data_IF_008961796307
#
_entry.id   IF_008961796307
#
_cell.length_a   1.000
_cell.length_b   1.000
_cell.length_c   1.000
_cell.angle_alpha   90.00
_cell.angle_beta   90.00
_cell.angle_gamma   90.00
#
_symmetry.space_group_name_H-M   'P 1'
#
loop_
_entity.id
_entity.type
_entity.pdbx_description
1 polymer ?
#
# COMPACT_ATOMS: atom_id res chain seq x y z
N UNK A 1 -4.06 15.81 19.41
CA UNK A 1 -4.42 14.78 17.95
C UNK A 1 -5.67 13.78 18.01
N UNK A 2 -6.56 14.18 16.70
CA UNK A 2 -7.39 12.95 17.07
C UNK A 2 -6.76 11.96 16.97
N UNK A 3 -7.19 10.40 17.75
CA UNK A 3 -6.84 9.14 17.70
C UNK A 3 -7.89 8.60 16.73
N UNK A 4 -7.17 8.22 15.26
CA UNK A 4 -7.87 7.62 14.35
C UNK A 4 -7.58 6.09 14.42
N UNK A 5 -9.19 5.32 14.31
CA UNK A 5 -8.98 3.53 13.96
C UNK A 5 -9.77 3.40 13.47
N UNK A 6 -9.15 2.02 12.96
CA UNK A 6 -9.37 1.46 11.55
C UNK A 6 -10.23 0.48 11.90
N UNK A 7 -11.67 0.95 10.99
CA UNK A 7 -12.91 -0.09 11.19
C UNK A 7 -12.64 -1.47 10.83
N UNK A 8 -13.37 -2.44 11.09
CA UNK A 8 -13.60 -3.89 11.16
C UNK A 8 -13.10 -3.68 9.33
N UNK A 9 -13.88 -3.61 8.40
CA UNK A 9 -13.65 -3.73 6.85
C UNK A 9 -12.05 -3.75 7.25
N UNK A 10 -11.59 -2.32 7.69
CA UNK A 10 -9.71 -1.52 6.86
C UNK A 10 -9.06 -3.08 7.53
N UNK A 11 -9.43 -3.79 9.31
CA UNK A 11 -8.82 -4.01 9.77
C UNK A 11 -8.36 -5.82 8.75
N UNK A 12 -9.95 -6.20 8.52
CA UNK A 12 -9.94 -7.23 7.44
C UNK A 12 -9.36 -7.55 6.33
N UNK A 13 -8.91 -6.12 5.59
CA UNK A 13 -8.26 -6.02 4.65
C UNK A 13 -6.74 -6.18 4.70
N UNK A 14 -6.11 -5.58 5.81
CA UNK A 14 -4.95 -5.42 6.48
C UNK A 14 -4.54 -7.04 7.21
N UNK A 15 -5.49 -7.92 7.63
CA UNK A 15 -5.18 -9.19 8.16
C UNK A 15 -4.81 -9.88 7.10
N UNK A 16 -4.77 -9.88 5.64
CA UNK A 16 -4.56 -10.75 5.16
C UNK A 16 -3.11 -10.29 3.85
N UNK A 17 -2.62 -9.22 4.26
CA UNK A 17 -1.39 -8.82 3.68
C UNK A 17 -0.05 -8.71 4.41
N UNK A 18 0.97 -8.70 3.83
CA UNK A 18 2.34 -8.69 5.24
C UNK A 18 1.92 -8.07 6.14
N UNK A 19 2.89 -8.70 7.08
CA UNK A 19 3.01 -8.37 8.54
C UNK A 19 3.36 -6.51 8.34
N UNK A 20 4.24 -6.27 7.79
CA UNK A 20 4.97 -5.15 7.77
C UNK A 20 4.19 -3.71 6.77
N UNK A 21 2.66 -4.06 6.10
CA UNK A 21 2.34 -3.10 5.82
C UNK A 21 1.12 -3.03 6.73
N UNK A 22 0.82 -4.20 7.34
CA UNK A 22 -0.41 -3.91 8.74
C UNK A 22 0.15 -2.91 9.42
N UNK A 23 1.44 -3.01 9.93
CA UNK A 23 2.36 -1.96 10.78
C UNK A 23 2.67 -0.78 10.14
N UNK A 24 2.81 -0.77 9.13
CA UNK A 24 3.06 0.31 8.33
C UNK A 24 1.71 1.16 8.19
N UNK A 25 0.34 0.89 8.03
CA UNK A 25 -0.75 1.43 7.91
C UNK A 25 -1.03 1.96 9.51
N UNK A 26 -0.91 0.68 10.80
CA UNK A 26 -0.98 1.48 11.41
C UNK A 26 -0.30 2.67 12.54
N UNK A 27 0.57 2.62 12.16
CA UNK A 27 1.87 3.68 12.34
C UNK A 27 1.29 5.21 11.57
N UNK A 28 0.97 4.21 10.26
CA UNK A 28 0.99 5.80 9.63
C UNK A 28 -0.91 6.06 9.98
N UNK A 29 -1.07 5.74 10.60
CA UNK A 29 -2.72 6.26 10.99
C UNK A 29 -2.10 7.38 12.67
N UNK A 30 -1.10 6.98 13.00
CA UNK A 30 -0.86 7.40 14.29
C UNK A 30 0.01 9.26 14.00
N UNK A 31 0.30 9.37 12.74
CA UNK A 31 1.17 10.56 12.35
C UNK A 31 0.25 11.27 11.49
N UNK A 32 -0.48 10.81 10.91
CA UNK A 32 -1.33 11.51 9.41
C UNK A 32 -2.52 12.31 10.77
N UNK A 33 -2.54 13.41 9.79
CA UNK A 33 -3.56 14.66 10.65
C UNK A 33 -5.09 14.39 9.92
N UNK A 34 -4.73 13.74 8.75
CA UNK A 34 -6.19 13.42 7.76
C UNK A 34 -6.02 11.80 7.99
N UNK A 35 -7.47 11.27 8.78
CA UNK A 35 -7.84 10.01 8.82
C UNK A 35 -8.02 9.03 7.69
N UNK A 36 -8.24 7.80 7.02
CA UNK A 36 -8.28 6.60 5.93
C UNK A 36 -8.53 5.75 6.12
N UNK A 37 -9.49 5.00 5.58
CA UNK A 37 -9.74 3.61 5.29
C UNK A 37 -9.08 2.75 4.43
N UNK A 38 -8.55 1.75 5.12
CA UNK A 38 -7.89 0.82 3.82
C UNK A 38 -9.33 0.20 3.45
N UNK A 39 -8.91 0.01 1.65
CA UNK A 39 -10.08 0.19 0.97
C UNK A 39 -9.73 -1.63 0.19
N UNK A 40 -8.47 -1.64 0.05
CA UNK A 40 -8.23 -2.97 -0.13
C UNK A 40 -6.83 -3.37 0.10
N UNK A 41 -6.54 -5.00 0.09
CA UNK A 41 -5.46 -5.93 0.41
C UNK A 41 -4.78 -7.25 -0.49
N UNK A 42 -4.99 -8.19 -0.34
CA UNK A 42 -4.76 -9.28 -0.89
C UNK A 42 -6.17 -9.57 -1.90
N UNK A 43 -5.63 -9.41 -3.15
CA UNK A 43 -7.04 -9.52 -4.38
C UNK A 43 -6.21 -11.28 -4.85
N UNK A 44 -7.46 -11.46 -5.82
CA UNK A 44 -7.79 -12.72 -6.17
C UNK A 44 -6.96 -12.33 -7.90
N UNK A 45 -6.70 -13.52 -8.73
CA UNK A 45 -6.06 -12.95 -10.14
C UNK A 45 -7.75 -12.95 -10.54
N UNK A 46 -8.76 -12.71 -10.49
CA UNK A 46 -9.80 -12.63 -11.12
C UNK A 46 -10.19 -11.16 -11.00
N UNK A 47 -10.30 -10.85 -9.53
CA UNK A 47 -10.06 -9.20 -9.42
C UNK A 47 -9.75 -8.60 -9.78
N UNK A 48 -7.89 -8.89 -9.85
CA UNK A 48 -7.03 -7.76 -10.73
C UNK A 48 -7.33 -8.11 -12.09
N UNK A 49 -7.94 -9.32 -12.30
CA UNK A 49 -7.99 -9.31 -13.73
C UNK A 49 -9.43 -8.37 -14.55
N UNK A 50 -10.17 -8.26 -13.59
CA UNK A 50 -11.47 -7.13 -13.77
C UNK A 50 -10.84 -5.76 -13.48
N UNK A 51 -10.30 -5.60 -12.31
CA UNK A 51 -9.67 -4.10 -12.71
C UNK A 51 -9.04 -3.84 -13.75
N UNK A 52 -8.32 -4.86 -14.41
CA UNK A 52 -7.83 -4.41 -15.72
C UNK A 52 -8.40 -4.35 -16.60
N UNK A 53 -9.54 -5.16 -16.79
CA UNK A 53 -10.35 -4.84 -17.52
C UNK A 53 -11.39 -3.58 -17.82
N UNK A 54 -11.37 -3.22 -16.39
CA UNK A 54 -12.41 -1.86 -16.32
C UNK A 54 -11.46 -0.75 -16.42
N UNK A 55 -10.36 -0.86 -17.18
CA UNK A 55 -8.90 0.41 -16.77
C UNK A 55 -8.66 0.87 -15.36
N UNK A 56 -9.36 0.17 -14.11
CA UNK A 56 -8.73 1.07 -12.78
C UNK A 56 -7.28 0.38 -12.13
N UNK A 57 -6.73 -0.75 -13.27
CA UNK A 57 -5.42 -1.17 -13.14
C UNK A 57 -4.72 -1.47 -14.89
N UNK A 58 -3.38 -1.56 -14.48
CA UNK A 58 -2.53 -1.30 -15.64
C UNK A 58 -1.33 -2.63 -15.72
N UNK A 59 -1.59 -3.52 -14.67
CA UNK A 59 -0.88 -4.34 -14.59
C UNK A 59 -1.62 -5.95 -13.70
N UNK A 60 -1.95 -6.51 -14.83
CA UNK A 60 -2.41 -8.16 -14.58
C UNK A 60 -1.49 -8.43 -13.58
N UNK A 61 -0.49 -8.31 -13.04
CA UNK A 61 0.73 -9.04 -11.81
C UNK A 61 0.60 -8.16 -11.10
N UNK A 62 -0.13 -7.37 -10.46
CA UNK A 62 -0.41 -6.71 -9.56
C UNK A 62 0.71 -6.91 -7.91
N UNK A 63 1.40 -6.45 -7.25
CA UNK A 63 1.67 -6.72 -5.80
C UNK A 63 0.46 -7.17 -4.74
N UNK A 64 -0.81 -6.51 -5.20
CA UNK A 64 -2.04 -7.36 -4.64
C UNK A 64 -2.48 -8.46 -4.31
N UNK A 65 -1.45 -9.43 -5.42
CA UNK A 65 -1.76 -10.90 -5.41
C UNK A 65 -0.71 -11.66 -4.44
N UNK A 66 -0.32 -10.76 -3.84
CA UNK A 66 0.45 -11.55 -3.04
C UNK A 66 0.77 -11.04 -1.59
N UNK A 67 -0.06 -10.07 -1.71
CA UNK A 67 -0.16 -9.10 -0.20
C UNK A 67 0.67 -8.35 -0.06
N UNK A 68 1.42 -7.72 -0.99
CA UNK A 68 2.79 -6.80 -0.73
C UNK A 68 2.02 -5.56 -1.48
N UNK A 69 0.81 -5.47 -1.53
CA UNK A 69 0.19 -3.83 -1.58
C UNK A 69 -1.22 -4.07 -0.96
N UNK A 70 -1.60 -2.62 -0.55
CA UNK A 70 -2.79 -1.84 -0.10
C UNK A 70 -3.44 -0.96 -0.81
N UNK A 71 -4.64 -0.56 -0.72
CA UNK A 71 -5.01 0.67 -1.04
C UNK A 71 -5.82 1.31 0.04
N UNK A 72 -5.38 2.55 -0.28
CA UNK A 72 -6.30 3.49 1.10
C UNK A 72 -7.04 4.54 0.27
N UNK A 73 -7.98 5.34 1.31
CA UNK A 73 -9.07 6.38 0.65
C UNK A 73 -8.61 7.53 2.04
N UNK A 74 -8.55 8.57 1.50
CA UNK A 74 -8.36 9.95 2.50
C UNK A 74 -9.81 9.71 2.65
N UNK A 75 -10.31 9.96 4.11
CA UNK A 75 -11.93 10.32 5.03
C UNK A 75 -11.86 11.88 5.35
N UNK A 76 -12.48 12.79 4.23
CA UNK A 76 -12.49 14.32 3.76
C UNK A 76 -13.16 15.03 5.25
N UNK A 77 -12.74 15.63 6.03
CA UNK A 77 -12.77 16.01 7.24
C UNK A 77 -13.92 17.12 7.68
N UNK A 78 -14.16 17.29 6.63
CA UNK A 78 -15.11 18.58 6.09
C UNK A 78 -16.61 17.67 6.08
N UNK A 79 -16.76 16.42 5.66
CA UNK A 79 -17.68 15.39 5.29
C UNK A 79 -17.99 14.14 5.87
N UNK A 80 -16.87 13.83 5.80
CA UNK A 80 -16.67 12.46 6.71
C UNK A 80 -16.86 11.22 5.89
N UNK A 81 -16.47 11.62 4.53
CA UNK A 81 -16.81 10.73 3.56
C UNK A 81 -15.26 10.50 2.97
N UNK A 82 -15.00 8.82 3.00
CA UNK A 82 -14.06 8.35 2.32
C UNK A 82 -13.75 8.61 0.56
N UNK A 83 -12.51 9.69 -0.14
CA UNK A 83 -12.44 9.60 -1.27
C UNK A 83 -11.22 9.86 -2.04
N UNK A 84 -10.69 10.07 -2.95
CA UNK A 84 -9.48 10.29 -3.75
C UNK A 84 -9.24 11.84 -3.74
N UNK A 85 -9.77 12.76 -3.04
CA UNK A 85 -8.83 14.06 -2.84
C UNK A 85 -7.13 14.18 -3.08
N UNK A 86 -6.91 14.81 -3.80
CA UNK A 86 -5.17 14.52 -4.12
C UNK A 86 -4.71 15.13 -2.96
N UNK A 87 -4.80 16.44 -2.34
CA UNK A 87 -4.34 16.87 -0.98
C UNK A 87 -4.29 16.30 0.55
N UNK A 88 -5.47 15.35 0.26
CA UNK A 88 -5.84 14.36 1.58
C UNK A 88 -5.13 12.97 1.06
N UNK A 89 -4.79 12.63 0.37
CA UNK A 89 -4.44 11.71 -0.38
C UNK A 89 -2.60 11.60 -0.06
N UNK A 90 -2.21 12.81 -0.49
CA UNK A 90 -1.03 13.31 0.12
C UNK A 90 -0.48 12.82 1.73
N UNK A 91 -0.93 14.03 2.61
CA UNK A 91 -1.01 13.64 3.66
C UNK A 91 -0.83 12.16 4.21
N UNK A 92 -1.55 11.68 3.90
CA UNK A 92 -1.95 9.90 4.53
C UNK A 92 -0.26 9.53 3.50
N UNK A 93 0.07 9.68 2.41
CA UNK A 93 0.63 9.59 1.73
C UNK A 93 2.36 9.65 2.49
N UNK A 94 2.25 10.78 2.92
CA UNK A 94 3.55 11.17 3.63
C UNK A 94 3.28 10.71 4.77
N UNK A 95 2.28 10.43 6.11
CA UNK A 95 2.89 9.48 6.69
C UNK A 95 2.60 8.14 6.43
N UNK A 96 2.42 7.54 5.63
CA UNK A 96 3.18 6.02 5.35
C UNK A 96 4.55 6.28 4.89
N UNK A 97 5.30 7.37 4.99
CA UNK A 97 6.84 7.42 4.52
C UNK A 97 7.12 7.75 5.48
N UNK A 98 6.61 8.52 6.69
CA UNK A 98 6.86 8.67 8.03
C UNK A 98 7.20 7.42 8.44
N UNK A 99 5.98 6.43 8.90
CA UNK A 99 6.39 5.38 9.35
C UNK A 99 7.30 4.66 8.39
N UNK A 100 7.10 4.83 7.36
CA UNK A 100 8.37 4.03 6.23
C UNK A 100 9.96 4.19 7.00
N UNK A 101 9.84 5.19 7.12
CA UNK A 101 11.36 5.56 7.36
C UNK A 101 11.90 5.46 8.91
N UNK A 102 10.63 5.50 9.67
CA UNK A 102 10.47 5.31 11.62
C UNK A 102 11.00 3.95 11.66
N UNK A 103 10.46 3.17 10.59
CA UNK A 103 10.67 1.46 10.91
C UNK A 103 11.87 1.00 10.01
N UNK A 104 12.22 1.47 8.85
CA UNK A 104 13.37 0.80 8.37
C UNK A 104 12.37 -0.11 6.71
N UNK A 105 11.40 0.77 7.00
CA UNK A 105 10.70 -0.47 5.82
C UNK A 105 10.94 0.19 4.69
N UNK A 106 11.28 -0.96 3.79
CA UNK A 106 10.91 0.19 2.27
C UNK A 106 9.65 -0.40 1.24
N UNK A 107 9.21 0.97 0.49
CA UNK A 107 7.88 1.27 0.04
C UNK A 107 7.91 2.05 -1.08
N UNK A 108 6.97 2.22 -1.83
CA UNK A 108 6.35 2.88 -3.07
C UNK A 108 4.84 3.78 -2.76
N UNK A 109 4.89 4.45 -2.76
CA UNK A 109 3.29 5.48 -2.92
C UNK A 109 3.04 5.37 -4.49
N UNK A 110 1.84 5.14 -4.93
CA UNK A 110 1.84 5.10 -6.56
C UNK A 110 1.20 6.39 -6.83
N UNK A 111 0.90 7.44 -5.56
CA UNK A 111 0.90 8.89 -6.31
C UNK A 111 2.32 10.00 -6.29
N UNK A 112 3.28 8.78 -5.98
CA UNK A 112 4.78 9.25 -6.74
C UNK A 112 4.86 8.83 -7.95
N UNK A 113 4.08 8.16 -8.29
CA UNK A 113 4.24 7.41 -10.02
C UNK A 113 4.51 7.96 -11.18
N UNK A 114 5.63 8.49 -11.96
CA UNK A 114 5.59 9.12 -13.37
C UNK A 114 4.80 8.59 -14.34
N UNK A 115 3.29 9.29 -14.76
CA UNK A 115 2.50 8.98 -15.39
C UNK A 115 1.08 8.37 -15.24
N UNK A 116 1.26 7.27 -14.83
CA UNK A 116 -0.45 6.82 -14.35
C UNK A 116 -0.25 6.51 -12.62
N UNK A 117 -0.70 7.62 -12.34
CA UNK A 117 -0.78 8.32 -10.57
C UNK A 117 -2.06 6.94 -10.57
N UNK A 118 -1.53 6.54 -9.43
CA UNK A 118 -2.24 5.93 -8.46
C UNK A 118 -1.95 6.21 -6.92
N UNK A 119 -2.61 6.85 -6.45
CA UNK A 119 -2.98 7.89 -5.41
C UNK A 119 -3.00 7.10 -3.83
N UNK A 120 -4.24 6.00 -4.50
CA UNK A 120 -4.41 4.69 -3.60
C UNK A 120 -3.65 3.59 -2.88
N UNK A 121 -2.90 3.69 -3.56
CA UNK A 121 -1.43 2.45 -3.90
C UNK A 121 -0.45 2.48 -2.98
N UNK A 122 -0.57 1.58 -1.64
CA UNK A 122 1.51 1.42 -1.29
C UNK A 122 1.39 0.58 -1.55
N UNK A 123 2.81 -0.10 -1.84
CA UNK A 123 3.57 -1.10 -2.38
C UNK A 123 4.96 -1.64 -1.40
N UNK A 124 5.15 -2.83 -0.83
CA UNK A 124 6.80 -2.93 -0.58
C UNK A 124 7.41 -3.10 -1.57
N UNK A 125 8.42 -2.17 -1.44
CA UNK A 125 9.83 -2.85 -2.14
C UNK A 125 10.03 -3.90 -1.79
N UNK A 126 10.25 -4.67 -1.06
CA UNK A 126 10.88 -5.71 -0.35
C UNK A 126 10.99 -6.91 -1.24
N UNK A 127 12.36 -7.49 -1.48
CA UNK A 127 12.61 -8.74 -2.02
C UNK A 127 11.82 -9.99 -0.91
N UNK A 128 11.46 -10.12 0.24
CA UNK A 128 11.20 -10.58 1.17
C UNK A 128 9.64 -11.56 -0.04
N UNK A 129 9.45 -12.93 0.53
CA UNK A 129 8.58 -14.00 -0.81
C UNK A 129 8.03 -14.25 0.11
N UNK A 130 6.13 -14.95 0.19
CA UNK A 130 6.04 -15.14 0.95
C UNK A 130 6.06 -17.08 0.25
N UNK A 131 6.59 -17.75 0.87
CA UNK A 131 7.02 -19.04 0.64
C UNK A 131 5.62 -20.50 0.51
N UNK A 132 4.58 -19.63 1.23
CA UNK A 132 3.52 -20.58 1.57
C UNK A 132 3.37 -20.82 3.16
N UNK A 133 4.05 -20.41 3.81
CA UNK A 133 4.23 -20.69 5.00
C UNK A 133 4.19 -19.12 6.42
N UNK A 134 5.55 -18.40 5.60
CA UNK A 134 6.00 -17.29 6.19
C UNK A 134 6.57 -16.50 5.35
N UNK A 135 7.16 -15.52 5.79
CA UNK A 135 7.47 -14.36 4.58
C UNK A 135 8.92 -14.84 4.97
N UNK A 136 9.95 -15.10 4.00
CA UNK A 136 11.39 -15.58 3.88
C UNK A 136 12.38 -14.13 3.88
N UNK A 137 13.39 -14.59 4.49
CA UNK A 137 13.98 -13.33 4.61
C UNK A 137 14.74 -13.11 2.94
N UNK A 138 15.85 -11.87 3.05
CA UNK A 138 16.58 -10.82 1.77
C UNK A 138 17.27 -11.73 1.36
N UNK A 139 16.50 -11.87 -0.05
CA UNK A 139 18.34 -12.37 -1.04
C UNK A 139 17.89 -10.68 -1.63
N UNK A 140 19.18 -10.13 -1.81
CA UNK A 140 19.99 -9.02 -2.25
C UNK A 140 21.02 -9.89 -3.41
N UNK A 141 20.42 -10.28 -4.54
CA UNK A 141 20.94 -9.90 -5.27
C UNK A 141 21.12 -8.64 -5.85
N UNK A 142 22.17 -8.01 -5.75
CA UNK A 142 22.93 -6.38 -6.48
C UNK A 142 22.51 -6.78 -7.81
N UNK A 143 21.60 -6.12 -8.80
CA UNK A 143 21.84 -5.90 -10.16
C UNK A 143 23.31 -4.73 -10.20
N UNK A 144 24.38 -5.65 -9.85
CA UNK A 144 25.26 -5.09 -10.69
C UNK A 144 26.09 -6.20 -11.63
N UNK A 145 26.10 -6.01 -12.69
CA UNK A 145 26.15 -6.85 -13.56
C UNK A 145 25.03 -7.58 -14.52
N UNK A 146 24.40 -5.89 -15.25
CA UNK A 146 24.41 -6.09 -16.43
C UNK A 146 25.57 -6.76 -17.18
N UNK A 147 25.80 -7.13 -17.80
CA UNK A 147 26.82 -7.84 -19.00
C UNK A 147 25.86 -7.14 -19.79
N UNK A 148 26.91 -6.05 -20.61
CA UNK A 148 26.26 -5.17 -21.78
C UNK A 148 27.40 -6.04 -22.96
N UNK A 149 26.72 -7.46 -23.44
CA UNK A 149 27.08 -8.22 -25.06
C UNK A 149 27.19 -6.62 -25.73
#
# INVERSE_FOLDING_TARGET
MPEFSFSARSIKNLDKVHPDLQELAHRALQWTRVDFAIISGLRTKEEQNALVANGKSKDPNSKHLHGLAIDFAAIDPATGKAGWDRALMMEVGCAFYHAAVERGTRMLWGGMWTGFEDCPHIELIDPRRWDGRQWTGIEWKLLTDGEAA
#
